data_IF_825402311810
#
_entry.id   IF_825402311810
#
_cell.length_a   1.000
_cell.length_b   1.000
_cell.length_c   1.000
_cell.angle_alpha   90.00
_cell.angle_beta   90.00
_cell.angle_gamma   90.00
#
_symmetry.space_group_name_H-M   'P 1'
#
loop_
_entity.id
_entity.type
_entity.pdbx_description
1 polymer ?
#
# COMPACT_ATOMS: atom_id res chain seq x y z
N UNK A 1 66.32 18.70 -2.17
CA UNK A 1 65.88 17.55 -3.22
C UNK A 1 64.77 16.74 -2.00
N UNK A 2 63.68 16.37 -2.39
CA UNK A 2 62.90 16.78 -3.16
C UNK A 2 60.79 16.90 -2.96
N UNK A 3 60.19 17.78 -3.39
CA UNK A 3 58.72 17.90 -2.94
C UNK A 3 58.16 16.69 -4.47
N UNK A 4 57.04 16.04 -3.34
CA UNK A 4 55.79 15.09 -4.14
C UNK A 4 54.93 16.12 -4.32
N UNK A 5 54.65 17.18 -5.04
CA UNK A 5 53.54 17.48 -5.30
C UNK A 5 53.35 16.56 -7.00
N UNK A 6 51.77 16.18 -6.53
CA UNK A 6 51.26 15.41 -7.88
C UNK A 6 49.68 15.02 -7.12
N UNK A 7 48.55 15.60 -8.66
CA UNK A 7 47.46 16.00 -8.45
C UNK A 7 46.05 14.35 -8.38
N UNK A 8 46.89 13.04 -7.96
CA UNK A 8 46.47 12.19 -8.24
C UNK A 8 45.86 11.79 -6.50
N UNK A 9 46.31 12.18 -5.80
CA UNK A 9 45.62 12.29 -4.07
C UNK A 9 44.35 12.84 -4.15
N UNK A 10 44.12 14.00 -4.96
CA UNK A 10 42.45 14.05 -5.04
C UNK A 10 41.62 13.74 -5.64
N UNK A 11 42.12 13.22 -7.18
CA UNK A 11 41.20 12.28 -8.07
C UNK A 11 40.82 11.10 -7.17
N UNK A 12 41.64 10.37 -5.96
CA UNK A 12 41.16 8.74 -5.39
C UNK A 12 40.39 9.84 -4.15
N UNK A 13 40.42 10.78 -3.91
CA UNK A 13 39.16 11.12 -2.88
C UNK A 13 37.66 11.37 -3.56
N UNK A 14 37.61 11.56 -4.98
CA UNK A 14 36.39 12.21 -5.75
C UNK A 14 35.98 10.81 -5.61
N UNK A 15 36.48 10.01 -6.67
CA UNK A 15 36.40 8.86 -6.91
C UNK A 15 35.70 8.07 -5.06
N UNK A 16 36.19 7.77 -4.07
CA UNK A 16 35.83 7.23 -2.94
C UNK A 16 34.68 8.11 -2.13
N UNK A 17 34.35 9.05 -2.68
CA UNK A 17 33.15 9.76 -2.49
C UNK A 17 31.75 9.77 -2.85
N UNK A 18 31.95 9.56 -4.28
CA UNK A 18 30.72 9.34 -5.02
C UNK A 18 30.12 7.57 -5.01
N UNK A 19 31.15 7.28 -4.29
CA UNK A 19 29.95 5.69 -3.93
C UNK A 19 29.49 5.27 -2.51
N UNK A 20 29.45 6.58 -1.99
CA UNK A 20 28.37 6.45 -0.86
C UNK A 20 27.57 6.84 -0.79
N UNK A 21 26.50 7.45 -1.97
CA UNK A 21 25.42 8.08 -2.24
C UNK A 21 24.62 6.92 -3.22
N UNK A 22 24.89 5.21 -2.50
CA UNK A 22 23.97 4.50 -3.35
C UNK A 22 22.83 4.26 -2.37
N UNK A 23 21.98 4.63 -1.79
CA UNK A 23 20.69 4.89 -0.94
C UNK A 23 19.88 3.92 -1.79
N UNK A 24 20.48 2.52 -1.55
CA UNK A 24 19.45 1.74 -2.00
C UNK A 24 17.82 2.13 -1.57
N UNK A 25 17.03 2.35 -1.98
CA UNK A 25 15.71 2.72 -1.92
C UNK A 25 15.51 1.77 -1.15
N UNK A 26 15.44 1.66 0.51
CA UNK A 26 14.70 0.69 1.25
C UNK A 26 13.23 0.65 1.48
N UNK A 27 12.51 0.16 0.93
CA UNK A 27 11.10 -0.10 0.84
C UNK A 27 10.93 -0.39 2.40
N UNK A 28 10.93 0.39 3.27
CA UNK A 28 10.35 0.83 4.65
C UNK A 28 9.96 -0.66 4.73
N UNK A 29 10.97 -1.58 5.93
CA UNK A 29 9.87 -2.62 6.63
C UNK A 29 8.63 -2.14 7.37
N UNK A 30 7.29 -2.98 6.62
CA UNK A 30 6.35 -2.71 7.85
C UNK A 30 6.43 -2.82 9.35
N UNK A 31 6.41 -1.94 10.23
CA UNK A 31 6.25 -2.34 11.68
C UNK A 31 5.66 -3.16 12.46
N UNK A 32 4.36 -3.60 11.59
CA UNK A 32 3.75 -4.17 11.97
C UNK A 32 3.09 -5.07 11.06
N UNK A 33 3.40 -5.61 9.96
CA UNK A 33 2.63 -6.46 9.02
C UNK A 33 1.39 -7.55 9.28
N UNK A 34 0.41 -6.26 8.70
CA UNK A 34 -1.40 -7.21 9.47
C UNK A 34 -1.16 -8.51 8.58
N UNK A 35 -1.77 -9.72 9.01
CA UNK A 35 -1.74 -11.48 8.27
C UNK A 35 -3.21 -11.36 7.80
N UNK A 36 -4.03 -10.44 7.33
CA UNK A 36 -5.58 -10.51 7.60
C UNK A 36 -5.95 -9.00 7.45
N UNK A 37 -7.03 -8.76 7.74
CA UNK A 37 -7.94 -7.36 7.70
C UNK A 37 -9.40 -7.99 9.13
N UNK A 38 -9.50 -6.48 10.02
CA UNK A 38 -10.69 -6.76 10.86
C UNK A 38 -10.62 -8.03 11.51
N UNK A 39 -9.99 -8.84 12.04
CA UNK A 39 -9.57 -10.41 12.44
C UNK A 39 -9.94 -11.35 11.71
N UNK A 40 -10.09 -11.00 9.96
CA UNK A 40 -9.60 -11.93 9.09
C UNK A 40 -8.66 -12.27 8.60
N UNK A 41 -8.16 -13.52 8.65
CA UNK A 41 -6.24 -13.69 8.35
C UNK A 41 -6.89 -13.76 6.65
N UNK A 42 -5.51 -13.81 6.06
CA UNK A 42 -5.66 -13.64 4.54
C UNK A 42 -5.10 -15.53 3.96
N UNK A 43 -6.32 -15.69 2.96
CA UNK A 43 -6.77 -17.10 2.80
C UNK A 43 -7.66 -17.47 3.24
N UNK A 44 -8.66 -16.95 4.47
CA UNK A 44 -10.00 -17.47 4.57
C UNK A 44 -11.02 -17.29 3.71
N UNK A 45 -12.08 -18.79 4.44
CA UNK A 45 -12.82 -18.27 2.97
C UNK A 45 -13.95 -17.26 3.88
N UNK A 46 -14.31 -16.19 2.71
CA UNK A 46 -15.75 -15.20 2.99
C UNK A 46 -17.12 -15.59 2.61
N UNK A 47 -17.55 -16.83 1.77
CA UNK A 47 -18.54 -17.41 1.86
C UNK A 47 -19.72 -17.82 2.98
N UNK A 48 -20.76 -17.38 2.91
CA UNK A 48 -21.35 -18.01 4.41
C UNK A 48 -21.26 -16.98 5.36
N UNK A 49 -20.16 -16.04 5.99
CA UNK A 49 -20.15 -15.43 6.73
C UNK A 49 -21.13 -14.65 7.00
N UNK A 50 -21.76 -14.65 8.42
CA UNK A 50 -22.88 -13.79 8.60
C UNK A 50 -22.87 -12.36 8.63
N UNK A 51 -21.51 -11.99 8.99
CA UNK A 51 -21.36 -10.22 9.28
C UNK A 51 -20.85 -10.06 7.41
N UNK A 52 -21.00 -10.82 6.52
CA UNK A 52 -20.64 -10.08 4.79
C UNK A 52 -21.93 -10.56 4.33
N UNK A 53 -21.97 -9.80 3.38
CA UNK A 53 -22.79 -9.91 2.08
C UNK A 53 -22.17 -9.67 0.63
N UNK A 54 -22.28 -11.14 -0.64
CA UNK A 54 -21.68 -11.19 -1.49
C UNK A 54 -22.82 -9.72 -2.32
N UNK A 55 -21.60 -8.86 -2.62
CA UNK A 55 -22.05 -7.79 -3.55
C UNK A 55 -21.57 -8.10 -5.35
N UNK A 56 -20.75 -9.31 -5.67
CA UNK A 56 -20.50 -9.38 -6.51
C UNK A 56 -19.86 -10.70 -6.67
N UNK A 57 -20.25 -11.42 -7.44
CA UNK A 57 -19.85 -13.08 -7.57
C UNK A 57 -19.03 -13.49 -8.64
N UNK A 58 -18.16 -13.90 -8.75
CA UNK A 58 -17.97 -14.21 -10.45
C UNK A 58 -16.86 -15.56 -10.27
N UNK A 59 -16.68 -16.26 -11.51
CA UNK A 59 -15.71 -17.33 -11.36
C UNK A 59 -14.85 -17.94 -10.41
N UNK A 60 -13.80 -16.90 -10.48
CA UNK A 60 -12.49 -16.83 -9.48
C UNK A 60 -12.30 -15.34 -8.17
N UNK A 61 -13.32 -14.79 -8.96
CA UNK A 61 -13.48 -13.51 -8.14
C UNK A 61 -14.54 -13.07 -7.08
N UNK A 62 -15.00 -12.78 -6.24
CA UNK A 62 -15.79 -12.48 -5.08
C UNK A 62 -15.53 -11.64 -4.33
N UNK A 63 -16.33 -11.09 -4.40
CA UNK A 63 -16.41 -9.09 -3.55
C UNK A 63 -17.60 -9.61 -2.32
N UNK A 64 -17.39 -8.74 -1.73
CA UNK A 64 -18.06 -9.00 -0.16
C UNK A 64 -18.09 -7.54 0.17
N UNK A 65 -19.34 -7.37 1.54
CA UNK A 65 -18.79 -6.71 1.43
C UNK A 65 -19.64 -6.52 3.53
N UNK A 66 -19.11 -5.77 4.68
CA UNK A 66 -19.66 -6.19 6.50
C UNK A 66 -21.10 -5.56 5.71
N UNK A 67 -22.43 -5.73 6.61
CA UNK A 67 -23.35 -5.57 6.99
C UNK A 67 -23.74 -4.21 8.05
N UNK A 68 -22.70 -3.33 7.67
CA UNK A 68 -22.38 -2.42 8.56
C UNK A 68 -23.37 -1.54 7.86
N UNK A 69 -24.20 -0.44 8.41
CA UNK A 69 -24.68 0.29 8.02
C UNK A 69 -23.19 1.89 7.77
N UNK A 70 -22.64 1.44 8.09
CA UNK A 70 -21.20 2.47 8.42
C UNK A 70 -19.83 1.94 7.99
N UNK A 71 -19.33 1.86 6.75
CA UNK A 71 -17.86 1.01 6.89
C UNK A 71 -17.36 2.30 7.07
N UNK A 72 -15.94 1.61 8.36
CA UNK A 72 -15.24 2.78 8.81
C UNK A 72 -13.37 2.41 8.95
N UNK A 73 -13.01 3.04 8.78
CA UNK A 73 -11.18 2.61 8.69
C UNK A 73 -10.87 3.65 9.13
N UNK A 74 -9.64 2.98 10.26
CA UNK A 74 -9.17 4.53 11.22
C UNK A 74 -9.66 5.33 11.90
N UNK A 75 -10.57 4.93 12.37
CA UNK A 75 -11.85 5.44 12.82
C UNK A 75 -12.77 6.79 12.28
N UNK A 76 -12.72 6.72 11.01
CA UNK A 76 -13.37 7.73 9.71
C UNK A 76 -13.95 6.88 9.10
N UNK A 77 -15.66 7.48 9.06
CA UNK A 77 -16.13 6.64 7.69
C UNK A 77 -15.93 6.68 6.45
N UNK A 78 -15.83 6.32 5.89
CA UNK A 78 -15.40 5.62 4.55
C UNK A 78 -16.63 5.88 3.36
N UNK A 79 -16.12 5.80 2.25
CA UNK A 79 -17.41 6.00 1.06
C UNK A 79 -17.52 4.38 0.73
N UNK A 80 -16.69 2.95 1.10
CA UNK A 80 -17.10 1.55 0.80
C UNK A 80 -15.45 1.32 1.08
N UNK A 81 -16.06 -0.20 1.82
CA UNK A 81 -15.04 -0.91 2.20
C UNK A 81 -15.31 -2.13 1.63
N UNK A 82 -14.59 -2.91 0.58
CA UNK A 82 -14.88 -4.33 -0.10
C UNK A 82 -13.51 -5.50 0.20
N UNK A 83 -13.92 -6.34 0.61
CA UNK A 83 -13.70 -7.57 0.42
C UNK A 83 -13.49 -8.52 -0.60
N UNK A 84 -12.30 -9.01 -0.99
CA UNK A 84 -12.32 -10.06 -2.61
C UNK A 84 -11.47 -10.86 -1.88
N UNK A 85 -12.21 -11.62 -2.42
CA UNK A 85 -11.53 -13.33 -2.38
C UNK A 85 -11.03 -14.13 -3.78
N UNK A 86 -10.17 -14.43 -4.13
CA UNK A 86 -9.54 -15.41 -5.03
C UNK A 86 -10.02 -16.66 -4.88
N UNK A 87 -10.67 -17.75 -5.82
CA UNK A 87 -10.39 -18.87 -5.87
C UNK A 87 -11.05 -19.28 -4.39
N UNK A 88 -12.18 -18.87 -3.96
CA UNK A 88 -12.69 -18.20 -2.27
C UNK A 88 -11.76 -18.19 -1.60
N UNK A 89 -10.97 -17.69 -1.44
CA UNK A 89 -9.18 -16.88 -0.80
C UNK A 89 -9.43 -15.70 -0.90
N UNK A 90 -9.89 -15.14 0.29
CA UNK A 90 -9.53 -13.93 0.54
C UNK A 90 -8.31 -13.20 0.63
N UNK A 91 -8.01 -12.66 0.02
CA UNK A 91 -6.70 -11.80 -0.34
C UNK A 91 -6.83 -10.38 -0.94
N UNK A 92 -7.67 -9.63 -0.49
CA UNK A 92 -7.87 -8.14 -0.98
C UNK A 92 -8.80 -7.31 -0.03
N UNK A 93 -8.19 -6.16 0.76
CA UNK A 93 -9.51 -4.94 1.26
C UNK A 93 -9.26 -3.69 -0.05
N UNK A 94 -10.39 -3.51 -0.41
CA UNK A 94 -10.23 -2.03 -0.93
C UNK A 94 -10.92 -1.14 -0.72
N UNK A 95 -10.48 0.26 0.14
CA UNK A 95 -10.90 1.05 0.99
C UNK A 95 -11.28 2.68 -0.19
N UNK A 96 -12.36 2.80 0.12
CA UNK A 96 -12.29 4.03 -0.63
C UNK A 96 -12.83 4.77 0.38
N UNK A 97 -12.24 6.53 0.06
CA UNK A 97 -12.65 7.22 0.83
C UNK A 97 -12.70 8.76 0.16
N UNK A 98 -13.45 10.04 1.03
CA UNK A 98 -13.46 11.41 0.03
C UNK A 98 -12.82 12.42 1.19
N UNK A 99 -11.96 13.42 0.27
CA UNK A 99 -11.72 14.56 1.27
C UNK A 99 -10.55 14.37 2.38
N UNK A 100 -9.64 16.17 1.56
CA UNK A 100 -8.45 16.01 2.12
C UNK A 100 -8.13 15.75 4.05
N UNK A 101 -9.10 16.20 4.47
CA UNK A 101 -9.04 16.00 5.96
C UNK A 101 -8.80 14.51 6.45
N UNK A 102 -9.62 13.85 5.64
CA UNK A 102 -10.12 12.43 5.65
C UNK A 102 -8.70 11.18 5.05
N UNK A 103 -8.03 12.49 4.09
CA UNK A 103 -6.80 11.87 3.61
C UNK A 103 -5.94 12.01 4.62
N UNK A 104 -5.41 13.09 5.30
CA UNK A 104 -4.82 13.15 6.15
C UNK A 104 -4.33 12.74 7.34
N UNK A 105 -5.70 11.89 8.06
CA UNK A 105 -6.00 11.36 9.02
C UNK A 105 -5.59 9.96 8.94
N UNK A 106 -6.28 9.51 7.62
CA UNK A 106 -5.95 8.00 7.06
C UNK A 106 -4.42 7.59 7.27
N UNK A 107 -3.59 8.83 6.77
CA UNK A 107 -1.87 8.83 6.12
C UNK A 107 -1.26 8.90 7.60
N UNK A 108 -1.98 9.47 8.77
CA UNK A 108 -1.07 9.84 10.21
C UNK A 108 -1.68 7.72 10.24
N UNK A 109 -2.64 7.26 10.54
CA UNK A 109 -2.91 5.94 10.85
C UNK A 109 -2.10 5.14 10.12
N UNK A 110 -2.16 5.75 9.27
CA UNK A 110 -1.05 4.08 8.78
C UNK A 110 0.12 4.19 8.42
N UNK A 111 0.53 5.90 9.03
CA UNK A 111 2.26 5.82 9.24
C UNK A 111 2.62 4.91 10.81
N UNK A 112 1.37 5.75 11.68
CA UNK A 112 1.62 5.08 12.92
C UNK A 112 1.14 3.35 12.99
N UNK A 113 0.70 3.10 12.46
CA UNK A 113 0.25 1.33 12.56
C UNK A 113 1.93 0.43 11.73
N UNK A 114 1.84 1.24 10.47
CA UNK A 114 2.84 0.43 9.63
C UNK A 114 4.19 1.43 9.44
N UNK A 115 4.30 2.48 9.96
CA UNK A 115 5.81 3.07 9.69
C UNK A 115 6.18 4.18 9.32
N UNK A 116 6.81 5.32 9.91
CA UNK A 116 6.88 6.44 9.10
C UNK A 116 7.79 6.30 7.30
N UNK A 117 7.06 6.93 6.27
CA UNK A 117 7.35 6.71 5.31
C UNK A 117 8.45 7.53 4.98
N UNK A 118 9.56 7.15 4.15
CA UNK A 118 10.54 8.04 3.58
C UNK A 118 10.12 9.62 3.42
N UNK A 119 10.09 10.83 3.75
CA UNK A 119 9.44 12.11 3.11
C UNK A 119 11.09 12.49 1.83
N UNK A 120 10.85 11.85 0.74
CA UNK A 120 11.72 12.55 -0.21
C UNK A 120 11.53 14.08 -0.06
N UNK A 121 12.24 14.87 -0.22
CA UNK A 121 11.81 16.50 -0.20
C UNK A 121 11.78 16.72 -1.65
N UNK A 122 10.60 17.30 -1.96
CA UNK A 122 10.37 17.39 -3.57
C UNK A 122 9.02 16.32 -4.23
N UNK A 123 8.87 15.56 -3.43
CA UNK A 123 7.84 14.57 -4.14
C UNK A 123 6.65 15.21 -3.51
N UNK A 124 6.54 15.66 -2.13
CA UNK A 124 5.25 16.12 -1.63
C UNK A 124 4.79 17.35 -2.09
N UNK A 125 5.35 18.48 -2.75
CA UNK A 125 5.34 19.82 -3.31
C UNK A 125 4.34 19.62 -4.21
N UNK A 126 3.37 19.42 -4.52
CA UNK A 126 2.30 19.65 -5.43
C UNK A 126 2.12 18.26 -6.35
N UNK A 127 1.94 17.43 -6.05
CA UNK A 127 1.21 16.04 -6.79
C UNK A 127 -0.13 16.40 -6.99
N UNK A 128 -0.82 16.06 -8.38
CA UNK A 128 -2.65 15.97 -8.17
C UNK A 128 -2.81 14.49 -7.86
N UNK A 129 -1.60 14.16 -7.55
CA UNK A 129 -1.62 12.71 -7.07
C UNK A 129 -0.49 12.31 -6.26
N UNK A 130 -0.82 11.50 -5.10
CA UNK A 130 0.27 11.34 -3.79
C UNK A 130 -0.15 9.64 -3.95
N UNK A 131 0.73 9.23 -3.88
CA UNK A 131 0.70 7.64 -3.69
C UNK A 131 1.99 7.05 -2.61
N UNK A 132 1.56 6.20 -1.88
CA UNK A 132 2.41 5.38 -0.10
C UNK A 132 2.24 4.06 -0.90
N UNK A 133 3.30 3.49 -0.41
CA UNK A 133 3.47 2.00 0.24
C UNK A 133 4.28 1.62 1.06
N UNK A 134 3.32 0.95 1.90
CA UNK A 134 4.18 -0.16 2.75
C UNK A 134 3.59 -1.31 2.64
N UNK A 135 5.24 -1.99 3.09
CA UNK A 135 5.23 -3.44 2.08
C UNK A 135 6.04 -4.47 3.46
N UNK A 136 5.27 -5.69 4.07
CA UNK A 136 5.55 -6.01 4.85
C UNK A 136 5.96 -7.91 4.11
N UNK A 137 6.22 -8.74 4.77
CA UNK A 137 6.17 -10.23 4.28
C UNK A 137 4.97 -10.58 3.89
N UNK A 138 3.71 -10.40 4.23
CA UNK A 138 2.53 -11.49 3.88
C UNK A 138 1.55 -10.02 3.73
N UNK A 139 2.06 -8.52 3.94
CA UNK A 139 0.89 -8.00 3.33
C UNK A 139 1.69 -6.63 3.11
N UNK A 140 1.23 -6.43 1.82
CA UNK A 140 0.91 -4.86 1.38
C UNK A 140 -0.06 -3.69 1.29
N UNK A 141 0.23 -2.41 1.65
CA UNK A 141 -0.76 -1.78 1.84
C UNK A 141 -0.48 -0.13 0.76
N UNK A 142 -1.32 0.09 -0.14
CA UNK A 142 -0.90 0.96 -1.05
C UNK A 142 -2.04 2.11 -0.90
N UNK A 143 -1.51 2.82 -0.82
CA UNK A 143 -2.24 4.30 -0.79
C UNK A 143 -2.31 5.11 -1.68
N UNK A 144 -3.32 5.76 -2.55
CA UNK A 144 -3.25 6.90 -3.22
C UNK A 144 -4.21 7.98 -2.83
N UNK A 145 -4.18 8.76 -3.22
CA UNK A 145 -5.09 10.00 -3.23
C UNK A 145 -4.36 10.81 -3.93
N UNK A 146 -5.56 11.09 -5.39
CA UNK A 146 -6.23 12.44 -6.65
C UNK A 146 -6.45 13.55 -5.95
N UNK A 147 -5.89 14.64 -5.30
CA UNK A 147 -6.35 15.90 -5.03
C UNK A 147 -7.21 16.12 -5.70
N UNK A 148 -7.03 16.45 -6.82
CA UNK A 148 -8.34 16.62 -7.84
C UNK A 148 -9.57 16.89 -8.00
N UNK A 149 -9.97 15.20 -7.35
CA UNK A 149 -10.97 14.99 -7.05
C UNK A 149 -11.58 15.03 -5.43
N UNK A 150 -10.33 15.32 -4.80
CA UNK A 150 -10.19 14.90 -3.21
C UNK A 150 -10.46 12.98 -2.99
N UNK A 151 -10.37 12.24 -4.13
CA UNK A 151 -10.27 10.85 -3.71
C UNK A 151 -9.57 9.77 -3.37
N UNK A 152 -9.61 9.26 -1.99
CA UNK A 152 -9.07 8.34 -1.77
C UNK A 152 -9.26 6.97 -2.12
N UNK A 153 -8.18 5.65 -2.32
CA UNK A 153 -8.38 4.71 -2.52
C UNK A 153 -6.91 3.79 -1.54
N UNK A 154 -7.40 2.59 -0.98
CA UNK A 154 -6.15 2.09 -0.34
C UNK A 154 -6.41 0.33 -0.69
N UNK A 155 -5.94 0.14 -0.91
CA UNK A 155 -5.44 -1.74 -1.27
C UNK A 155 -4.18 -2.14 -0.07
N UNK A 156 -4.88 -2.70 0.32
CA UNK A 156 -4.69 -3.68 1.48
C UNK A 156 -4.61 -5.47 1.17
N UNK A 157 -3.70 -6.05 0.56
CA UNK A 157 -3.34 -6.93 -0.27
C UNK A 157 -2.56 -7.83 0.43
N UNK A 158 -3.05 -9.57 0.48
CA UNK A 158 -2.05 -10.37 0.69
C UNK A 158 -1.04 -10.86 -0.36
N UNK A 159 0.14 -10.59 0.00
CA UNK A 159 1.35 -10.88 -1.09
C UNK A 159 1.50 -11.60 -2.29
N UNK A 160 0.66 -12.92 -1.73
CA UNK A 160 0.82 -13.94 -2.11
C UNK A 160 -0.09 -14.03 -2.95
N UNK A 161 -1.50 -14.24 -2.40
CA UNK A 161 -2.74 -14.15 -2.89
C UNK A 161 -3.24 -13.05 -3.55
N UNK A 162 -3.22 -12.08 -4.07
CA UNK A 162 -3.76 -10.95 -4.50
C UNK A 162 -3.01 -10.81 -5.80
N UNK A 163 -1.56 -11.37 -5.93
CA UNK A 163 -1.11 -11.24 -7.33
C UNK A 163 -2.13 -12.42 -8.23
N UNK A 164 -2.96 -13.35 -7.91
CA UNK A 164 -3.62 -13.88 -8.71
C UNK A 164 -4.90 -13.45 -9.40
N UNK A 165 -5.89 -12.19 -8.27
CA UNK A 165 -6.30 -11.37 -8.80
C UNK A 165 -5.96 -10.48 -10.10
N UNK A 166 -5.14 -10.36 -10.89
CA UNK A 166 -4.61 -9.53 -11.86
C UNK A 166 -4.71 -10.65 -12.85
N UNK A 167 -4.41 -12.05 -12.77
CA UNK A 167 -4.40 -12.72 -13.45
C UNK A 167 -5.78 -13.32 -14.55
N UNK A 168 -6.26 -12.98 -13.19
CA UNK A 168 -8.01 -13.56 -13.75
C UNK A 168 -8.73 -11.94 -14.90
N UNK A 169 -8.34 -11.08 -13.84
CA UNK A 169 -9.07 -10.14 -14.58
C UNK A 169 -7.84 -9.74 -16.13
N UNK A 170 -6.93 -9.71 -16.41
CA UNK A 170 -6.58 -9.47 -17.51
C UNK A 170 -7.41 -11.02 -18.58
N UNK A 171 -7.66 -12.05 -18.11
CA UNK A 171 -7.99 -13.50 -18.89
C UNK A 171 -9.33 -12.78 -19.41
N UNK A 172 -10.28 -11.94 -18.57
CA UNK A 172 -11.72 -11.97 -18.58
C UNK A 172 -11.84 -10.48 -19.58
N UNK A 173 -11.01 -10.15 -19.93
CA UNK A 173 -10.74 -8.79 -20.68
C UNK A 173 -11.02 -9.31 -22.45
N UNK A 174 -10.19 -10.52 -23.10
CA UNK A 174 -9.78 -10.77 -24.17
C UNK A 174 -11.44 -11.70 -24.53
#
# INVERSE_FOLDING_TARGET
>A
MTRLTGPHLFQIFIILATMLCAHAARAVPMINDPKGFHDIPWGADLAGREDLETTRSGPHISEYRLKTERPSFAGRDMSSIAYVSVDDQFARVIVRYQGEQTHKHVLRYLESQFGPLERIPGQMARGLNQQYTWRGPETEINLTYQAGTERGFIFIDSRTLAPRFNDHITDSAE
#
